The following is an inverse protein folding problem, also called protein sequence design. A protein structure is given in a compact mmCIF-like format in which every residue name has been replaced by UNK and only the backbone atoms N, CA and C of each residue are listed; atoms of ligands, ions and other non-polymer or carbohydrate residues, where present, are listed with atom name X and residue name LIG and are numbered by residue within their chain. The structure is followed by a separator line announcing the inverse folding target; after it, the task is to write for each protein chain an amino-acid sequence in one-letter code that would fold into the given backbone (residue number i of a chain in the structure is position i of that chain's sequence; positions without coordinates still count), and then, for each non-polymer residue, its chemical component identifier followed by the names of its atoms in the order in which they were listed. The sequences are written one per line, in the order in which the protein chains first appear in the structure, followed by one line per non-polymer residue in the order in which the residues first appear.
data_IF_903829633041
#
_entry.id   IF_903829633041
#
_cell.length_a   1.000
_cell.length_b   1.000
_cell.length_c   1.000
_cell.angle_alpha   90.00
_cell.angle_beta   90.00
_cell.angle_gamma   90.00
#
_symmetry.space_group_name_H-M   'P 1'
#
loop_
_entity.id
_entity.type
_entity.pdbx_description
1 polymer ?
#
# COMPACT_ATOMS: atom_id res chain seq x y z
N UNK A 1 16.47 -16.40 6.21
CA UNK A 1 16.52 -15.68 5.14
C UNK A 1 14.89 -16.69 4.10
N UNK A 2 14.52 -17.63 3.84
CA UNK A 2 13.40 -18.06 3.59
C UNK A 2 11.87 -17.57 4.34
N UNK A 3 11.73 -17.57 5.37
CA UNK A 3 11.25 -16.55 6.28
C UNK A 3 11.20 -14.96 5.83
N UNK A 4 11.89 -14.62 5.66
CA UNK A 4 11.88 -13.05 5.11
C UNK A 4 11.45 -13.39 3.77
N UNK A 5 11.67 -13.53 3.10
CA UNK A 5 11.29 -13.98 1.92
C UNK A 5 10.11 -14.00 1.51
N UNK A 6 9.24 -15.01 2.62
CA UNK A 6 8.23 -15.16 2.36
C UNK A 6 7.40 -13.87 3.29
N UNK A 7 8.06 -13.05 3.99
CA UNK A 7 7.67 -12.10 4.72
C UNK A 7 7.08 -11.17 3.61
N UNK A 8 8.34 -10.75 2.32
CA UNK A 8 7.98 -9.88 1.87
C UNK A 8 7.29 -10.14 0.83
N UNK A 9 6.94 -11.20 0.44
CA UNK A 9 5.84 -11.83 -0.86
C UNK A 9 4.50 -11.93 0.32
N UNK A 10 4.23 -11.80 1.76
CA UNK A 10 2.87 -11.03 1.80
C UNK A 10 2.70 -9.88 1.67
N UNK A 11 3.02 -8.59 2.06
CA UNK A 11 3.37 -7.60 1.52
C UNK A 11 3.60 -7.10 0.27
N UNK A 12 3.88 -7.70 -0.27
CA UNK A 12 4.14 -7.44 -1.84
C UNK A 12 2.76 -7.01 -2.56
N UNK A 13 1.33 -8.32 -1.91
CA UNK A 13 0.34 -8.58 -2.56
C UNK A 13 -0.50 -7.62 -2.14
N UNK A 14 -0.44 -6.59 -1.18
CA UNK A 14 -1.52 -5.54 -0.07
C UNK A 14 -1.61 -4.54 -1.39
N UNK A 15 -3.53 -4.60 -1.71
CA UNK A 15 -3.52 -3.02 -2.56
C UNK A 15 -3.89 -2.33 -1.68
N UNK A 16 -3.49 -0.90 -1.81
CA UNK A 16 -3.47 0.38 -0.76
C UNK A 16 -5.06 1.15 -1.28
N UNK A 17 -4.97 1.31 -2.78
CA UNK A 17 -5.26 1.97 -3.69
C UNK A 17 -6.36 1.53 -4.82
N UNK A 18 -7.39 1.28 -4.26
CA UNK A 18 -8.41 0.46 -5.22
C UNK A 18 -10.06 1.14 -5.63
N UNK A 19 -9.61 1.43 -7.18
CA UNK A 19 -11.11 1.59 -8.14
C UNK A 19 -12.02 0.59 -8.87
N UNK A 20 -12.59 0.87 -8.93
CA UNK A 20 -13.94 0.01 -9.27
C UNK A 20 -14.57 0.53 -11.29
N UNK A 21 -14.01 0.17 -12.13
CA UNK A 21 -14.26 0.86 -13.84
C UNK A 21 -15.89 -0.22 -14.02
N UNK A 22 -16.90 0.84 -14.13
CA UNK A 22 -17.96 0.20 -14.67
C UNK A 22 -18.58 0.52 -16.15
N UNK A 23 -19.31 0.60 -16.16
CA UNK A 23 -19.68 0.70 -17.46
C UNK A 23 -21.46 0.96 -17.66
N UNK A 24 -22.10 1.92 -18.18
CA UNK A 24 -23.19 1.77 -18.78
C UNK A 24 -23.88 0.62 -19.87
N UNK A 25 -25.10 0.60 -19.79
CA UNK A 25 -25.58 0.23 -21.18
C UNK A 25 -25.31 0.26 -22.05
N UNK A 26 -24.52 -0.62 -23.01
CA UNK A 26 -24.57 -0.15 -24.60
C UNK A 26 -22.42 -0.53 -24.56
N UNK A 27 -22.11 -0.92 -23.62
CA UNK A 27 -20.98 -1.25 -23.32
C UNK A 27 -20.51 -2.36 -23.57
N UNK A 28 -19.43 -3.02 -24.28
CA UNK A 28 -18.91 -4.42 -24.41
C UNK A 28 -17.95 -4.68 -23.35
N UNK A 29 -18.13 -6.08 -22.71
CA UNK A 29 -17.06 -6.07 -21.71
C UNK A 29 -15.69 -5.97 -22.19
N UNK A 30 -15.04 -6.61 -23.35
CA UNK A 30 -14.13 -6.30 -23.94
C UNK A 30 -13.50 -4.60 -24.03
N UNK A 31 -14.78 -3.99 -24.27
CA UNK A 31 -14.08 -2.28 -24.87
C UNK A 31 -13.68 -2.15 -23.16
N UNK A 32 -14.73 -2.10 -21.84
CA UNK A 32 -14.13 -2.17 -20.29
C UNK A 32 -12.59 -2.45 -20.16
N UNK A 33 -12.67 -3.76 -20.54
CA UNK A 33 -11.23 -4.47 -19.95
C UNK A 33 -10.16 -3.83 -20.78
N UNK A 34 -10.38 -3.11 -22.61
CA UNK A 34 -9.36 -2.65 -22.67
C UNK A 34 -9.17 -1.14 -22.00
N UNK A 35 -10.11 -0.67 -21.43
CA UNK A 35 -9.66 0.78 -20.77
C UNK A 35 -9.07 0.38 -19.58
N UNK A 36 -9.35 -0.51 -18.59
CA UNK A 36 -8.97 -1.16 -17.65
C UNK A 36 -7.48 -1.41 -17.84
N UNK A 37 -6.89 -2.36 -19.10
CA UNK A 37 -5.64 -2.52 -19.14
C UNK A 37 -5.03 -1.37 -19.45
N UNK A 38 -5.42 -0.25 -20.29
CA UNK A 38 -4.85 1.58 -20.39
C UNK A 38 -4.63 1.85 -19.34
N UNK A 39 -5.81 1.83 -17.96
CA UNK A 39 -5.45 2.37 -16.87
C UNK A 39 -4.26 2.12 -16.10
N UNK A 40 -4.40 0.71 -16.42
CA UNK A 40 -2.82 0.24 -15.29
C UNK A 40 -2.09 -0.05 -16.20
N UNK A 41 -1.36 -0.22 -17.45
CA UNK A 41 -0.35 0.59 -17.68
C UNK A 41 0.20 2.10 -17.55
N UNK A 42 -1.00 3.19 -17.57
CA UNK A 42 -0.56 4.29 -17.63
C UNK A 42 -0.72 3.90 -15.59
N UNK A 43 -1.05 3.71 -14.57
CA UNK A 43 -0.98 3.71 -13.31
C UNK A 43 -0.16 3.23 -13.16
N UNK A 44 0.68 2.30 -13.43
CA UNK A 44 1.81 1.46 -13.48
C UNK A 44 3.04 2.42 -13.52
N UNK A 45 2.93 3.20 -14.09
CA UNK A 45 4.29 4.46 -14.33
C UNK A 45 4.13 5.32 -13.24
N UNK A 46 3.75 5.57 -12.80
CA UNK A 46 3.49 6.49 -11.13
C UNK A 46 3.94 6.23 -10.60
N UNK A 47 5.25 7.22 -9.47
CA UNK A 47 5.86 7.01 -8.72
C UNK A 47 5.52 6.55 -7.62
N UNK A 48 6.48 5.54 -6.99
CA UNK A 48 5.63 4.77 -5.67
C UNK A 48 4.76 3.74 -6.16
N UNK A 49 4.34 3.50 -7.16
CA UNK A 49 3.29 2.36 -7.69
C UNK A 49 4.73 1.22 -7.87
N UNK A 50 4.49 0.05 -7.12
CA UNK A 50 4.87 -1.22 -6.93
C UNK A 50 4.77 -1.97 -8.03
N UNK A 51 3.17 -2.48 -8.03
CA UNK A 51 2.33 -3.38 -8.90
C UNK A 51 0.66 -2.48 -9.38
N UNK A 52 0.24 -3.04 -10.59
CA UNK A 52 -0.99 -2.74 -10.45
C UNK A 52 -1.98 -4.05 -11.00
N UNK A 53 -3.30 -4.52 -10.63
CA UNK A 53 -3.45 -5.49 -10.82
C UNK A 53 -4.82 -5.41 -11.25
N UNK A 54 -5.47 -6.31 -12.08
CA UNK A 54 -6.85 -6.03 -12.58
C UNK A 54 -7.49 -7.12 -11.89
N UNK A 55 -9.11 -7.17 -11.23
CA UNK A 55 -9.74 -7.58 -10.57
C UNK A 55 -11.04 -8.27 -11.23
N UNK A 56 -11.62 -9.32 -11.17
CA UNK A 56 -13.21 -9.28 -11.66
C UNK A 56 -13.19 -9.84 -13.23
N UNK A 57 -11.82 -9.75 -14.09
CA UNK A 57 -11.25 -10.12 -15.34
C UNK A 57 -11.71 -11.25 -16.01
N UNK A 58 -12.35 -11.53 -16.75
CA UNK A 58 -12.96 -13.05 -17.37
C UNK A 58 -12.10 -12.98 -18.22
N UNK A 59 -11.49 -14.43 -18.34
CA UNK A 59 -10.39 -15.26 -19.13
C UNK A 59 -11.25 -15.41 -20.85
N UNK A 60 -10.68 -14.58 -21.57
CA UNK A 60 -10.95 -14.81 -22.96
C UNK A 60 -10.63 -16.19 -23.40
N UNK A 61 -11.38 -17.07 -23.98
CA UNK A 61 -11.44 -18.02 -24.96
C UNK A 61 -12.08 -18.02 -26.17
N UNK A 62 -11.53 -19.08 -27.04
CA UNK A 62 -12.03 -19.03 -28.04
C UNK A 62 -13.09 -20.81 -28.28
N UNK A 63 -13.99 -20.58 -28.21
CA UNK A 63 -15.32 -21.85 -28.60
C UNK A 63 -15.18 -22.45 -29.49
N UNK A 64 -15.49 -23.41 -29.73
CA UNK A 64 -15.38 -24.26 -30.91
C UNK A 64 -16.48 -25.47 -30.78
N UNK A 65 -17.46 -24.90 -31.01
CA UNK A 65 -18.83 -25.60 -31.23
C UNK A 65 -18.58 -26.41 -32.79
N UNK A 66 -18.60 -27.70 -32.50
CA UNK A 66 -18.36 -28.61 -33.13
C UNK A 66 -19.82 -29.79 -33.43
N UNK A 67 -20.83 -30.18 -34.57
CA UNK A 67 -21.72 -30.81 -34.29
C UNK A 67 -21.45 -32.60 -34.34
N UNK A 68 -21.95 -33.19 -33.15
CA UNK A 68 -21.41 -34.48 -33.31
C UNK A 68 -22.19 -35.34 -34.45
N UNK A 69 -23.11 -34.91 -35.28
CA UNK A 69 -23.32 -35.70 -36.29
C UNK A 69 -22.35 -35.44 -37.55
N UNK A 70 -21.81 -34.39 -37.61
CA UNK A 70 -20.55 -33.74 -38.64
C UNK A 70 -19.52 -34.64 -38.56
N UNK A 71 -19.16 -34.49 -37.24
CA UNK A 71 -17.98 -35.44 -36.84
C UNK A 71 -18.20 -36.92 -37.30
N UNK A 72 -18.97 -37.70 -36.06
CA UNK A 72 -19.21 -38.99 -36.86
C UNK A 72 -19.12 -39.18 -38.64
N UNK A 73 -19.92 -38.73 -39.41
CA UNK A 73 -20.00 -38.68 -40.83
C UNK A 73 -18.61 -38.63 -41.39
N UNK A 74 -17.80 -37.99 -41.12
CA UNK A 74 -16.57 -37.77 -41.43
C UNK A 74 -15.45 -38.66 -40.89
N UNK A 75 -15.76 -39.34 -39.69
CA UNK A 75 -14.59 -40.42 -39.12
C UNK A 75 -13.78 -39.86 -38.10
N UNK A 76 -14.21 -38.42 -37.67
CA UNK A 76 -12.70 -37.83 -36.77
C UNK A 76 -13.65 -38.17 -35.20
N UNK A 77 -12.83 -39.01 -34.85
CA UNK A 77 -12.91 -38.35 -33.04
C UNK A 77 -12.45 -36.93 -32.54
N UNK A 78 -13.41 -37.02 -31.59
CA UNK A 78 -13.28 -35.34 -31.16
C UNK A 78 -12.41 -35.46 -30.03
N UNK A 79 -11.20 -36.26 -29.69
CA UNK A 79 -10.37 -36.33 -28.54
C UNK A 79 -9.52 -36.27 -29.52
N UNK A 80 -8.80 -36.88 -31.02
CA UNK A 80 -8.25 -36.71 -31.75
C UNK A 80 -8.36 -35.46 -32.34
N UNK A 81 -9.30 -34.60 -32.14
CA UNK A 81 -9.46 -33.32 -32.93
C UNK A 81 -8.68 -32.01 -31.74
N UNK A 82 -9.04 -32.29 -30.66
CA UNK A 82 -9.07 -31.76 -29.48
C UNK A 82 -7.09 -31.72 -29.36
N UNK A 83 -6.48 -33.04 -29.84
CA UNK A 83 -4.86 -33.06 -29.51
C UNK A 83 -4.64 -32.68 -30.92
N UNK A 84 -4.72 -32.64 -31.59
CA UNK A 84 -4.58 -31.66 -32.98
C UNK A 84 -4.15 -30.27 -32.98
N UNK A 85 -5.50 -29.74 -31.95
CA UNK A 85 -5.32 -28.53 -32.10
C UNK A 85 -4.67 -28.13 -30.91
N UNK A 86 -4.21 -28.89 -29.81
CA UNK A 86 -3.24 -28.54 -28.50
C UNK A 86 -2.22 -28.69 -28.97
N UNK A 87 -1.67 -29.76 -29.91
CA UNK A 87 -0.50 -29.60 -30.57
C UNK A 87 0.26 -28.83 -31.66
N UNK A 88 -1.11 -28.22 -32.65
CA UNK A 88 -0.32 -26.99 -33.53
C UNK A 88 -0.46 -25.84 -32.39
N UNK A 89 -1.18 -25.11 -31.53
CA UNK A 89 -0.65 -24.31 -30.81
C UNK A 89 0.41 -24.52 -29.97
N UNK A 90 1.59 -24.56 -30.38
CA UNK A 90 3.04 -24.70 -29.21
C UNK A 90 3.87 -24.09 -30.11
N UNK A 91 4.74 -23.01 -29.35
CA UNK A 91 5.57 -22.34 -29.23
C UNK A 91 7.26 -23.89 -29.27
N UNK A 92 7.67 -24.49 -30.86
CA UNK A 92 8.60 -25.26 -30.54
C UNK A 92 10.07 -24.59 -31.40
N UNK A 93 10.73 -24.87 -29.73
CA UNK A 93 12.07 -24.43 -30.05
C UNK A 93 13.16 -24.72 -31.10
N UNK A 94 13.20 -24.29 -32.50
CA UNK A 94 13.78 -25.07 -33.62
C UNK A 94 15.52 -25.61 -33.26
N UNK A 95 15.81 -24.52 -32.52
CA UNK A 95 17.60 -24.46 -32.38
C UNK A 95 18.18 -23.53 -32.72
N UNK A 96 19.66 -23.60 -32.72
CA UNK A 96 20.35 -22.16 -33.06
C UNK A 96 20.94 -21.95 -34.20
N UNK A 97 20.87 -21.13 -35.04
CA UNK A 97 21.67 -21.07 -36.11
C UNK A 97 22.56 -19.66 -35.72
N UNK A 98 24.13 -20.27 -36.11
CA UNK A 98 25.37 -20.23 -36.40
C UNK A 98 25.76 -19.09 -37.33
N UNK A 99 25.97 -17.96 -37.31
CA UNK A 99 26.07 -17.45 -38.31
C UNK A 99 27.35 -16.20 -38.26
N UNK A 100 28.56 -16.91 -38.06
CA UNK A 100 29.80 -16.20 -37.83
C UNK A 100 29.94 -16.38 -36.04
N UNK A 101 30.04 -15.01 -35.29
CA UNK A 101 30.18 -14.79 -34.07
C UNK A 101 28.91 -14.50 -33.37
N UNK A 102 27.57 -14.19 -34.14
CA UNK A 102 26.23 -14.72 -33.43
C UNK A 102 25.46 -15.51 -33.66
N UNK A 103 24.96 -15.93 -32.45
CA UNK A 103 24.12 -17.28 -32.15
C UNK A 103 22.50 -16.14 -32.66
N UNK A 104 21.85 -17.19 -33.84
CA UNK A 104 20.44 -16.51 -33.55
C UNK A 104 19.39 -17.68 -33.24
N UNK A 105 18.49 -17.50 -32.36
CA UNK A 105 17.73 -18.13 -32.10
C UNK A 105 16.73 -18.76 -32.71
N UNK A 106 16.40 -19.79 -33.48
CA UNK A 106 15.11 -20.10 -34.05
C UNK A 106 13.85 -20.62 -33.42
N UNK A 107 12.92 -19.86 -33.66
CA UNK A 107 11.57 -20.48 -33.05
C UNK A 107 10.74 -20.68 -34.27
N UNK A 108 10.13 -21.96 -33.93
CA UNK A 108 8.77 -21.74 -35.00
C UNK A 108 7.37 -21.74 -34.05
N UNK A 109 6.69 -20.48 -34.69
CA UNK A 109 5.79 -20.05 -34.17
C UNK A 109 4.17 -20.39 -34.90
N UNK A 110 4.31 -21.71 -33.88
CA UNK A 110 2.42 -22.11 -34.22
C UNK A 110 1.99 -21.77 -33.77
N UNK A 111 1.61 -20.62 -32.78
CA UNK A 111 0.20 -20.19 -32.25
C UNK A 111 -0.63 -19.14 -33.09
N UNK A 112 -1.71 -19.46 -33.20
CA UNK A 112 -3.14 -19.10 -33.73
C UNK A 112 -2.72 -17.92 -33.30
N UNK A 113 -2.59 -16.60 -34.39
CA UNK A 113 -2.67 -15.20 -34.13
C UNK A 113 -3.93 -14.59 -34.55
N UNK A 114 -5.34 -15.21 -35.13
CA UNK A 114 -6.43 -14.52 -34.99
C UNK A 114 -7.19 -16.10 -35.21
N UNK A 115 -8.17 -15.83 -35.08
CA UNK A 115 -9.81 -16.43 -35.64
C UNK A 115 -10.00 -17.37 -36.79
N UNK A 116 -9.37 -16.81 -37.55
CA UNK A 116 -9.28 -16.91 -38.94
C UNK A 116 -8.23 -18.25 -39.24
N UNK A 117 -7.44 -17.82 -38.48
CA UNK A 117 -6.01 -19.29 -38.56
C UNK A 117 -6.52 -20.58 -38.15
N UNK A 118 -7.33 -20.48 -37.25
CA UNK A 118 -8.12 -21.58 -36.14
C UNK A 118 -9.35 -21.80 -37.38
N UNK A 119 -10.49 -21.17 -38.06
CA UNK A 119 -11.01 -21.45 -38.89
C UNK A 119 -10.24 -22.53 -40.61
N UNK A 120 -9.08 -21.49 -40.99
CA UNK A 120 -8.58 -22.22 -42.12
C UNK A 120 -7.56 -23.79 -41.64
N UNK A 121 -7.70 -24.06 -40.18
CA UNK A 121 -6.99 -24.81 -39.92
C UNK A 121 -7.27 -26.29 -40.90
N UNK A 122 -6.32 -27.06 -41.55
CA UNK A 122 -6.57 -28.13 -42.01
C UNK A 122 -7.01 -29.39 -41.23
N UNK A 123 -7.89 -30.49 -41.22
CA UNK A 123 -7.68 -31.41 -40.80
C UNK A 123 -7.94 -32.72 -41.72
N UNK A 124 -6.97 -33.45 -41.27
CA UNK A 124 -7.12 -34.60 -42.63
C UNK A 124 -8.00 -35.95 -41.82
N UNK A 125 -9.03 -36.12 -42.51
CA UNK A 125 -10.60 -37.19 -42.28
C UNK A 125 -9.96 -38.28 -43.16
N UNK A 126 -10.68 -39.33 -43.14
CA UNK A 126 -11.06 -40.53 -43.80
C UNK A 126 -11.64 -39.68 -45.18
N UNK A 127 -12.37 -39.20 -45.35
CA UNK A 127 -12.81 -38.65 -46.25
C UNK A 127 -12.16 -37.93 -47.24
N UNK A 128 -11.00 -37.09 -46.99
CA UNK A 128 -9.94 -36.01 -47.52
C UNK A 128 -9.79 -34.81 -46.32
N UNK A 129 -8.98 -33.76 -46.90
CA UNK A 129 -8.72 -32.47 -46.05
C UNK A 129 -10.11 -31.67 -45.65
N UNK A 130 -10.28 -30.99 -44.58
CA UNK A 130 -11.53 -30.35 -44.68
C UNK A 130 -11.08 -29.52 -43.67
N UNK A 131 -11.71 -28.29 -43.99
CA UNK A 131 -11.10 -26.90 -42.90
C UNK A 131 -11.92 -26.93 -41.81
N UNK A 132 -11.59 -26.72 -40.32
CA UNK A 132 -11.87 -26.81 -39.10
C UNK A 132 -13.29 -25.49 -39.54
N UNK A 133 -13.41 -24.42 -39.92
CA UNK A 133 -14.35 -23.84 -40.01
C UNK A 133 -15.86 -24.45 -41.16
N UNK A 134 -15.47 -25.46 -41.76
CA UNK A 134 -16.39 -26.16 -42.24
C UNK A 134 -17.46 -27.15 -41.43
N UNK A 135 -16.56 -27.37 -40.49
CA UNK A 135 -17.15 -28.31 -39.59
C UNK A 135 -17.67 -27.67 -38.29
N UNK A 136 -16.97 -26.89 -37.51
CA UNK A 136 -16.87 -25.61 -36.95
C UNK A 136 -17.74 -24.91 -36.44
N UNK A 137 -18.22 -24.24 -35.50
CA UNK A 137 -18.66 -22.79 -35.59
C UNK A 137 -17.57 -22.62 -34.67
N UNK A 138 -16.73 -21.43 -35.13
CA UNK A 138 -15.60 -20.70 -33.76
C UNK A 138 -16.07 -19.01 -33.56
N UNK A 139 -16.10 -19.34 -32.37
CA UNK A 139 -16.69 -17.91 -32.17
C UNK A 139 -15.72 -17.46 -30.27
N UNK A 140 -15.45 -16.08 -30.85
CA UNK A 140 -14.63 -15.74 -29.59
C UNK A 140 -15.84 -15.68 -28.31
N UNK A 141 -15.50 -15.86 -26.85
CA UNK A 141 -16.34 -16.10 -25.99
C UNK A 141 -15.44 -16.11 -24.65
N UNK A 142 -16.08 -15.54 -23.57
CA UNK A 142 -15.32 -16.04 -22.05
C UNK A 142 -15.41 -17.14 -21.62
N UNK A 143 -15.16 -17.92 -20.42
CA UNK A 143 -14.81 -19.07 -19.88
C UNK A 143 -16.33 -18.73 -18.67
N UNK A 144 -17.16 -20.08 -18.97
CA UNK A 144 -18.07 -20.47 -18.39
C UNK A 144 -18.78 -21.75 -17.80
N UNK A 145 -18.56 -21.19 -16.37
CA UNK A 145 -19.06 -20.40 -15.60
C UNK A 145 -17.70 -19.63 -15.09
N UNK A 146 -17.59 -18.37 -15.01
CA UNK A 146 -16.82 -17.28 -14.81
C UNK A 146 -16.22 -17.67 -13.70
N UNK A 147 -15.33 -17.37 -13.79
CA UNK A 147 -14.46 -17.67 -12.40
C UNK A 147 -14.37 -16.68 -11.53
N UNK A 148 -13.88 -15.45 -12.05
CA UNK A 148 -14.11 -14.18 -10.92
C UNK A 148 -15.02 -13.21 -11.73
N UNK A 149 -15.98 -12.63 -11.06
CA UNK A 149 -16.66 -11.65 -11.20
C UNK A 149 -16.89 -10.92 -9.95
N UNK A 150 -16.99 -9.55 -10.81
CA UNK A 150 -17.05 -8.23 -9.85
C UNK A 150 -18.25 -7.20 -10.20
N UNK A 151 -18.72 -6.72 -8.79
CA UNK A 151 -19.58 -5.45 -8.64
C UNK A 151 -19.33 -4.61 -7.76
N UNK A 152 -20.08 -3.53 -8.53
CA UNK A 152 -20.16 -1.98 -8.11
C UNK A 152 -21.01 -1.75 -8.22
N UNK A 153 -22.22 -1.04 -6.78
CA UNK A 153 -22.97 -0.60 -7.15
C UNK A 153 -24.22 -1.19 -7.63
N UNK A 154 -24.20 -2.68 -8.20
CA UNK A 154 -25.01 -3.31 -8.84
C UNK A 154 -24.94 -3.62 -10.39
N UNK A 155 -23.81 -2.65 -10.89
CA UNK A 155 -23.17 -2.86 -12.08
C UNK A 155 -21.93 -4.00 -12.09
N UNK A 156 -21.93 -4.52 -13.29
CA UNK A 156 -20.55 -5.39 -13.63
C UNK A 156 -19.51 -4.49 -13.77
N UNK A 157 -18.47 -4.42 -12.90
CA UNK A 157 -17.12 -4.18 -12.82
C UNK A 157 -16.00 -4.54 -13.02
N UNK A 158 -14.58 -3.82 -13.51
CA UNK A 158 -13.32 -4.54 -13.27
C UNK A 158 -12.47 -3.90 -12.09
N UNK A 159 -12.20 -4.80 -11.50
CA UNK A 159 -11.32 -3.90 -10.02
C UNK A 159 -9.88 -3.52 -10.29
N UNK A 160 -9.73 -2.19 -9.89
CA UNK A 160 -8.15 -1.67 -10.20
C UNK A 160 -7.19 -1.52 -9.02
N UNK A 161 -6.56 -2.53 -8.76
CA UNK A 161 -5.96 -2.46 -7.25
C UNK A 161 -4.20 -1.95 -7.33
N UNK A 162 -4.02 -1.23 -7.07
CA UNK A 162 -2.59 -0.29 -6.77
C UNK A 162 -1.93 -0.60 -5.87
N UNK A 163 -0.85 -0.95 -5.54
CA UNK A 163 -0.04 -1.83 -4.36
C UNK A 163 1.42 -0.70 -4.76
N UNK A 164 1.41 -0.20 -3.31
CA UNK A 164 2.19 1.32 -2.87
C UNK A 164 3.69 0.70 -2.57
N UNK A 165 4.46 1.25 -2.77
CA UNK A 165 5.68 0.83 -2.19
C UNK A 165 5.92 0.95 -0.69
N UNK A 166 5.74 -0.07 -0.03
CA UNK A 166 6.37 0.59 2.18
C UNK A 166 7.53 1.25 1.91
N UNK A 167 8.15 0.93 1.39
CA UNK A 167 9.01 2.32 1.59
C UNK A 167 9.01 3.73 1.31
N UNK A 168 8.22 3.95 0.25
CA UNK A 168 7.47 5.40 0.05
C UNK A 168 6.27 5.95 0.99
N UNK A 169 6.06 7.24 0.44
CA UNK A 169 4.85 7.99 1.20
C UNK A 169 3.51 7.24 0.50
N UNK A 170 2.44 7.30 1.31
CA UNK A 170 1.44 6.18 0.33
C UNK A 170 0.81 7.79 -0.09
N UNK A 171 0.98 8.73 0.78
CA UNK A 171 -0.02 10.00 0.21
C UNK A 171 0.54 10.26 -0.86
N UNK A 172 1.98 10.82 -0.70
CA UNK A 172 2.47 11.09 -2.18
C UNK A 172 2.22 10.32 -3.36
N UNK A 173 2.12 8.86 -2.88
CA UNK A 173 2.01 7.97 -4.46
C UNK A 173 0.61 7.81 -4.83
N UNK A 174 -0.19 8.21 -3.81
CA UNK A 174 -1.70 8.58 -4.34
C UNK A 174 -1.92 9.51 -4.75
N UNK A 175 -1.41 10.35 -4.91
CA UNK A 175 -1.23 12.03 -5.41
C UNK A 175 -0.64 11.92 -6.83
N UNK A 176 0.75 10.75 -6.77
CA UNK A 176 1.16 10.78 -8.27
C UNK A 176 0.13 9.66 -9.05
N UNK A 177 -0.77 8.64 -8.49
CA UNK A 177 -1.96 8.18 -9.03
C UNK A 177 -2.53 8.63 -9.56
N UNK A 178 -3.00 9.49 -8.83
CA UNK A 178 -4.56 10.41 -8.97
C UNK A 178 -4.24 11.52 -10.42
N UNK A 179 -3.05 12.02 -10.57
CA UNK A 179 -2.52 12.86 -11.28
C UNK A 179 -2.58 11.88 -12.56
N UNK A 180 -1.99 10.72 -12.69
CA UNK A 180 -2.11 9.74 -13.51
C UNK A 180 -3.71 9.29 -14.50
N UNK A 181 -4.27 8.82 -13.39
CA UNK A 181 -5.82 8.97 -13.60
C UNK A 181 -6.39 10.46 -14.12
N UNK A 182 -6.02 11.63 -14.31
CA UNK A 182 -6.85 13.01 -14.65
C UNK A 182 -6.15 13.11 -15.71
N UNK A 183 -4.80 12.40 -16.22
CA UNK A 183 -4.57 12.55 -17.66
C UNK A 183 -5.71 11.58 -18.51
N UNK A 184 -6.03 10.35 -18.07
CA UNK A 184 -6.62 9.24 -18.84
C UNK A 184 -8.23 9.92 -18.61
N UNK A 185 -8.80 10.33 -17.73
CA UNK A 185 -10.50 10.24 -17.56
C UNK A 185 -11.04 11.53 -18.91
N UNK A 186 -10.32 12.22 -19.19
CA UNK A 186 -10.86 12.84 -20.48
C UNK A 186 -10.72 11.98 -21.63
N UNK A 187 -10.25 11.20 -21.97
CA UNK A 187 -9.90 10.39 -22.72
C UNK A 187 -11.17 9.04 -22.92
N UNK A 188 -11.49 8.76 -21.73
CA UNK A 188 -12.20 7.72 -21.35
C UNK A 188 -13.69 8.22 -22.44
N UNK A 189 -14.36 7.65 -22.69
CA UNK A 189 -15.49 7.43 -23.53
C UNK A 189 -16.59 8.39 -22.37
N UNK A 190 -18.12 8.60 -22.93
CA UNK A 190 -18.74 9.12 -22.14
C UNK A 190 -19.73 7.44 -21.46
N UNK A 191 -20.01 7.49 -20.08
CA UNK A 191 -20.58 6.10 -20.08
C UNK A 191 -19.62 5.06 -18.97
N UNK A 192 -18.74 5.14 -19.17
CA UNK A 192 -17.46 4.36 -18.50
C UNK A 192 -17.16 5.16 -17.60
N UNK A 193 -17.19 4.35 -16.12
CA UNK A 193 -17.04 5.63 -14.54
C UNK A 193 -15.94 4.96 -13.49
N UNK A 194 -14.92 5.91 -13.86
CA UNK A 194 -13.97 4.78 -12.65
C UNK A 194 -14.78 5.75 -10.95
N UNK A 195 -14.88 4.64 -10.88
CA UNK A 195 -14.98 4.30 -9.29
C UNK A 195 -13.95 4.27 -7.90
N UNK A 196 -13.68 4.93 -6.99
CA UNK A 196 -12.75 4.99 -6.17
C UNK A 196 -13.82 4.04 -4.73
N UNK A 197 -12.94 3.20 -4.65
CA UNK A 197 -13.68 1.95 -3.68
C UNK A 197 -12.56 2.08 -2.32
N UNK A 198 -11.70 2.48 -2.45
CA UNK A 198 -10.64 1.87 -1.41
C UNK A 198 -9.72 2.39 -1.19
N UNK A 199 -9.60 4.47 -0.92
CA UNK A 199 -8.06 4.91 -1.17
C UNK A 199 -7.23 5.15 0.37
N UNK A 200 -6.28 4.09 0.32
CA UNK A 200 -5.74 4.28 2.12
C UNK A 200 -4.68 5.59 2.04
N UNK A 201 -4.63 5.90 1.00
CA UNK A 201 -3.80 7.24 0.74
C UNK A 201 -4.75 8.65 1.56
N UNK A 202 -6.00 9.03 1.24
CA UNK A 202 -6.93 10.23 1.65
C UNK A 202 -7.05 9.30 3.32
N UNK A 203 -7.34 8.29 3.41
CA UNK A 203 -7.46 7.68 4.82
C UNK A 203 -6.35 8.18 5.50
N UNK A 204 -5.06 7.87 5.11
CA UNK A 204 -3.58 8.19 5.85
C UNK A 204 -3.42 10.14 5.79
N UNK A 205 -3.97 10.49 5.19
CA UNK A 205 -4.05 12.60 4.50
C UNK A 205 -4.96 12.53 5.89
N UNK A 206 -5.92 12.25 6.10
CA UNK A 206 -6.95 12.22 6.97
C UNK A 206 -6.68 12.08 8.32
N UNK A 207 -6.27 11.16 8.61
CA UNK A 207 -5.70 10.51 9.65
C UNK A 207 -4.45 11.44 10.40
N UNK A 208 -3.82 11.80 9.13
CA UNK A 208 -2.13 12.52 9.96
C UNK A 208 -2.65 14.01 9.77
N UNK A 209 -3.58 14.88 9.30
CA UNK A 209 -4.17 16.11 9.16
C UNK A 209 -4.51 15.90 11.12
N UNK A 210 -5.80 14.99 11.15
CA UNK A 210 -6.49 15.24 12.54
C UNK A 210 -6.12 14.65 13.63
N UNK A 211 -4.40 13.93 13.38
CA UNK A 211 -3.67 13.71 14.84
C UNK A 211 -2.72 15.29 14.85
N UNK A 212 -2.00 16.49 13.79
CA UNK A 212 -1.67 17.16 13.99
C UNK A 212 -2.72 17.97 14.59
N UNK A 213 -4.47 18.20 14.24
CA UNK A 213 -5.02 19.48 15.15
C UNK A 213 -4.96 18.81 16.43
N UNK A 214 -5.45 17.40 16.75
CA UNK A 214 -5.18 16.74 18.03
C UNK A 214 -4.05 17.07 19.03
N UNK A 215 -2.97 17.04 18.40
CA UNK A 215 -1.93 17.16 18.79
C UNK A 215 -1.62 18.59 19.32
N UNK A 216 -1.98 19.73 18.51
CA UNK A 216 -2.45 20.92 18.91
C UNK A 216 -3.37 21.60 20.00
N UNK A 217 -4.32 20.89 20.12
CA UNK A 217 -5.68 20.67 21.01
C UNK A 217 -4.96 20.31 22.17
N UNK A 218 -4.04 19.20 22.11
CA UNK A 218 -4.10 18.20 23.37
C UNK A 218 -2.45 19.21 24.36
N UNK A 219 -1.69 20.07 23.23
CA UNK A 219 -0.75 20.87 23.78
C UNK A 219 -1.48 21.95 24.79
N UNK A 220 -2.67 22.41 23.72
CA UNK A 220 -3.54 23.62 24.36
C UNK A 220 -3.88 23.52 25.66
N UNK A 221 -4.39 22.54 25.53
CA UNK A 221 -4.72 22.29 26.80
C UNK A 221 -4.54 21.95 27.80
N UNK A 222 -3.53 20.85 27.87
CA UNK A 222 -2.15 21.00 28.86
C UNK A 222 -1.25 22.12 29.47
N UNK A 223 -1.26 23.22 28.44
CA UNK A 223 -0.54 24.67 29.23
C UNK A 223 -1.68 25.22 29.95
N UNK A 224 -3.23 25.33 29.61
CA UNK A 224 -3.80 25.84 30.17
C UNK A 224 -4.02 25.54 31.88
N UNK A 225 -4.10 23.88 31.86
CA UNK A 225 -4.22 23.25 33.27
C UNK A 225 -3.21 23.71 34.01
N UNK A 226 -1.90 23.48 33.27
CA UNK A 226 -1.16 23.91 34.00
C UNK A 226 -0.68 25.20 34.35
N UNK A 227 -1.08 26.27 33.69
CA UNK A 227 -1.12 27.50 33.93
C UNK A 227 -2.63 27.81 35.19
N UNK A 228 -3.22 27.13 35.08
CA UNK A 228 -4.03 27.52 35.78
C UNK A 228 -3.71 27.00 37.68
N UNK A 229 -3.07 25.63 37.28
CA UNK A 229 -2.40 25.14 38.89
C UNK A 229 -1.27 26.02 39.51
N UNK A 230 -0.98 26.21 38.63
CA UNK A 230 1.06 26.58 39.26
C UNK A 230 1.12 28.21 38.44
N UNK A 231 0.12 28.48 37.78
CA UNK A 231 0.32 29.86 37.39
C UNK A 231 1.15 30.41 36.29
N UNK A 232 0.87 31.09 35.50
CA UNK A 232 1.01 31.75 34.11
C UNK A 232 2.38 31.18 33.83
N UNK A 233 3.64 32.16 34.88
CA UNK A 233 4.98 31.87 34.35
C UNK A 233 5.12 30.54 34.30
N UNK A 234 5.05 29.56 35.01
CA UNK A 234 5.49 28.08 35.42
C UNK A 234 4.58 27.43 34.12
N UNK A 235 3.27 27.66 33.82
CA UNK A 235 2.84 27.12 32.59
C UNK A 235 3.36 27.37 31.47
N UNK A 236 3.49 28.60 30.88
CA UNK A 236 4.95 29.21 29.87
C UNK A 236 5.71 28.44 29.96
N UNK A 237 6.63 28.46 31.11
CA UNK A 237 8.12 27.68 30.66
C UNK A 237 7.80 25.85 30.36
N UNK A 238 6.97 25.57 31.17
CA UNK A 238 6.50 23.67 30.73
C UNK A 238 6.42 23.51 29.58
N UNK A 239 4.72 24.36 28.96
CA UNK A 239 4.83 24.40 27.53
C UNK A 239 5.53 24.71 26.76
N UNK A 240 6.64 25.51 27.26
CA UNK A 240 7.76 25.66 26.05
C UNK A 240 8.36 24.19 25.80
N UNK A 241 9.11 23.73 26.92
CA UNK A 241 9.28 22.53 27.05
C UNK A 241 8.53 21.63 26.48
N UNK A 242 7.98 20.92 26.12
CA UNK A 242 6.58 20.70 25.92
C UNK A 242 6.61 20.15 24.12
N UNK A 243 6.75 21.58 23.84
CA UNK A 243 6.66 22.23 22.19
C UNK A 243 8.08 21.96 22.00
N UNK A 244 9.15 22.30 22.33
CA UNK A 244 10.52 21.61 21.96
C UNK A 244 11.24 20.08 22.20
N UNK A 245 10.48 19.73 23.31
CA UNK A 245 10.42 17.93 23.02
C UNK A 245 9.72 17.65 21.98
N UNK A 246 8.49 17.79 21.98
CA UNK A 246 8.08 17.05 21.10
C UNK A 246 8.46 17.46 19.32
N UNK A 247 8.84 19.00 18.72
CA UNK A 247 9.62 19.53 17.79
C UNK A 247 10.66 18.79 17.62
N UNK A 248 11.50 18.26 18.36
CA UNK A 248 13.20 17.68 18.47
C UNK A 248 12.94 16.29 18.17
N UNK A 249 11.99 15.89 18.78
CA UNK A 249 11.54 14.42 18.90
C UNK A 249 11.07 14.03 16.82
N UNK A 250 9.94 14.82 16.17
CA UNK A 250 10.08 14.79 15.09
C UNK A 250 11.29 15.05 13.88
N UNK A 251 12.09 16.20 14.34
CA UNK A 251 13.20 16.51 13.70
C UNK A 251 14.40 15.41 14.16
N UNK A 252 14.30 14.38 14.92
CA UNK A 252 14.73 13.31 15.23
C UNK A 252 14.93 12.07 14.16
N UNK A 253 12.99 11.80 14.33
CA UNK A 253 12.61 11.15 13.46
C UNK A 253 12.86 11.41 12.12
N UNK A 254 12.81 12.33 11.40
CA UNK A 254 13.35 12.82 10.40
C UNK A 254 14.80 12.22 9.90
N UNK A 255 15.78 12.62 10.55
CA UNK A 255 17.03 12.35 10.48
C UNK A 255 17.22 10.30 10.54
N UNK A 256 16.29 9.61 11.48
CA UNK A 256 16.54 8.52 11.04
C UNK A 256 15.09 7.67 10.15
N UNK A 257 14.97 8.52 9.24
CA UNK A 257 14.15 7.70 8.58
C UNK A 257 12.44 7.25 9.48
N UNK A 258 12.51 7.36 10.29
CA UNK A 258 11.04 6.96 10.85
C UNK A 258 9.68 8.12 9.96
N UNK A 259 8.94 6.70 9.67
CA UNK A 259 7.89 8.00 9.00
C UNK A 259 6.64 8.22 9.99
N UNK A 260 5.52 8.89 9.78
CA UNK A 260 4.36 9.12 10.52
C UNK A 260 3.58 8.63 10.19
N UNK A 261 3.62 7.72 11.07
CA UNK A 261 2.18 6.56 11.04
C UNK A 261 1.38 6.46 12.04
N UNK A 262 0.25 5.91 11.85
CA UNK A 262 -0.93 5.43 13.18
C UNK A 262 -0.31 5.63 14.16
N UNK A 263 0.61 4.27 14.50
CA UNK A 263 1.19 4.16 15.51
C UNK A 263 2.06 5.26 16.51
N UNK A 264 3.41 5.76 14.94
CA UNK A 264 4.12 6.87 15.66
C UNK A 264 3.51 8.22 16.13
N UNK A 265 2.31 8.38 15.69
CA UNK A 265 1.65 9.36 16.14
C UNK A 265 0.79 8.67 17.90
N UNK A 266 0.16 7.50 17.79
CA UNK A 266 0.00 6.83 19.42
C UNK A 266 0.58 7.47 19.81
N UNK A 267 2.17 6.93 19.46
CA UNK A 267 3.41 7.19 20.68
C UNK A 267 3.77 8.41 21.09
N UNK A 268 3.26 9.49 20.33
CA UNK A 268 3.53 10.91 20.68
C UNK A 268 2.24 11.23 21.53
N UNK A 269 0.94 10.91 21.64
CA UNK A 269 0.02 11.00 22.57
C UNK A 269 0.22 10.26 24.16
N UNK A 270 0.62 9.48 23.71
CA UNK A 270 1.28 8.41 24.82
C UNK A 270 2.69 9.66 25.56
N UNK A 271 3.55 9.55 25.03
CA UNK A 271 4.66 10.20 25.29
C UNK A 271 4.57 11.56 26.18
N UNK A 272 3.74 12.19 25.46
CA UNK A 272 3.14 13.68 25.73
C UNK A 272 2.51 13.88 27.52
N UNK A 273 1.95 12.96 27.99
CA UNK A 273 1.83 12.71 29.13
C UNK A 273 2.38 12.89 30.24
N UNK A 274 3.35 11.74 29.87
CA UNK A 274 5.08 11.38 30.44
C UNK A 274 6.02 12.80 30.63
N UNK A 275 6.09 13.44 29.01
CA UNK A 275 6.84 14.64 29.14
C UNK A 275 7.00 15.68 29.56
N UNK A 276 5.33 15.86 30.31
CA UNK A 276 5.17 17.32 31.43
C UNK A 276 5.64 16.85 32.86
N UNK A 277 5.36 15.40 33.20
CA UNK A 277 5.68 15.18 34.51
C UNK A 277 7.10 15.29 35.01
N UNK A 278 8.18 15.43 34.28
CA UNK A 278 9.42 15.66 34.36
C UNK A 278 9.61 17.19 34.35
N UNK A 279 8.61 17.84 33.62
CA UNK A 279 9.11 19.57 33.75
C UNK A 279 8.38 20.33 34.99
N UNK A 280 7.12 19.29 35.25
CA UNK A 280 6.59 19.79 36.49
C UNK A 280 7.12 19.46 37.92
N UNK A 281 8.17 18.44 37.74
CA UNK A 281 8.65 18.21 39.45
C UNK A 281 9.64 19.23 39.35
N UNK A 282 10.23 19.76 38.56
CA UNK A 282 11.51 20.65 38.46
C UNK A 282 10.89 21.57 38.53
N UNK A 283 10.19 22.69 37.90
CA UNK A 283 9.80 23.57 37.95
C UNK A 283 8.93 23.66 39.42
N UNK A 284 8.23 22.59 39.88
CA UNK A 284 7.37 23.03 41.48
C UNK A 284 8.44 23.18 42.21
N UNK A 285 9.72 22.34 42.36
CA UNK A 285 10.85 22.16 42.93
C UNK A 285 11.34 23.78 42.67
N UNK A 286 11.73 24.15 41.87
CA UNK A 286 12.23 25.37 41.50
C UNK A 286 11.39 26.44 42.39
N UNK A 287 10.01 26.65 42.49
CA UNK A 287 8.91 27.64 42.85
C UNK A 287 9.04 27.23 44.19
N UNK A 288 9.05 26.09 44.84
CA UNK A 288 9.06 25.51 46.70
C UNK A 288 10.33 26.53 47.43
N UNK A 289 11.58 26.63 45.99
CA UNK A 289 12.97 27.17 46.45
C UNK A 289 12.87 28.59 46.81
N UNK A 290 12.35 29.31 45.52
CA UNK A 290 12.00 30.36 45.33
C UNK A 290 10.87 31.06 46.73
N UNK A 291 10.39 30.61 47.02
CA UNK A 291 8.95 30.99 47.76
C UNK A 291 9.66 31.06 49.53
N UNK A 292 10.95 30.02 49.50
CA UNK A 292 11.60 30.08 51.09
C UNK A 292 12.93 31.28 50.71
N UNK A 293 12.90 32.00 49.69
CA UNK A 293 13.19 32.75 49.80
C UNK A 293 14.99 33.07 49.18
N UNK A 294 14.93 31.70 48.27
CA UNK A 294 16.83 31.24 47.21
C UNK A 294 16.60 32.16 46.00
N UNK A 295 17.76 32.69 46.12
CA UNK A 295 17.41 33.26 44.54
C UNK A 295 17.36 32.33 43.34
N UNK A 296 16.93 33.47 42.58
CA UNK A 296 15.96 32.94 41.55
C UNK A 296 17.01 31.78 40.68
N UNK A 297 17.83 32.23 40.13
CA UNK A 297 19.36 31.07 39.42
C UNK A 297 19.45 30.29 40.38
N UNK A 298 20.03 30.26 41.66
CA UNK A 298 20.19 29.04 42.65
C UNK A 298 18.90 28.21 42.71
N UNK A 299 17.88 28.36 42.87
CA UNK A 299 16.44 27.90 42.73
C UNK A 299 16.24 26.90 41.36
N UNK A 300 16.26 27.54 40.59
CA UNK A 300 16.57 27.13 39.24
C UNK A 300 17.37 25.64 39.13
N UNK A 301 18.66 25.68 39.60
CA UNK A 301 19.89 25.13 39.33
C UNK A 301 19.47 24.09 40.67
N UNK A 302 19.02 24.42 41.99
CA UNK A 302 18.50 23.53 42.63
C UNK A 302 17.52 22.70 42.48
N UNK A 303 16.53 23.12 41.65
CA UNK A 303 14.96 22.39 41.40
C UNK A 303 15.44 21.57 40.16
N UNK A 304 16.48 21.33 39.36
CA UNK A 304 16.55 20.57 38.52
C UNK A 304 17.69 19.45 38.80
N UNK A 305 18.96 20.21 39.83
CA UNK A 305 19.77 18.93 40.18
C UNK A 305 19.31 18.20 41.29
N UNK A 306 18.47 18.46 42.18
CA UNK A 306 18.02 17.73 43.39
C UNK A 306 16.89 16.52 42.76
N UNK A 307 16.18 16.40 41.73
CA UNK A 307 15.60 15.51 41.30
C UNK A 307 16.04 14.86 40.62
N UNK A 308 17.11 15.00 39.89
CA UNK A 308 17.67 14.35 38.56
C UNK A 308 17.95 12.66 38.45
N UNK A 309 18.76 12.87 39.36
CA UNK A 309 18.46 11.04 39.55
C UNK A 309 17.22 10.24 39.59
N UNK A 310 16.18 10.85 40.06
CA UNK A 310 15.45 9.97 40.43
C UNK A 310 14.46 10.19 38.97
N UNK A 311 14.34 10.89 38.25
CA UNK A 311 14.02 11.88 36.95
C UNK A 311 14.51 10.65 35.68
N UNK A 312 15.89 10.74 35.99
CA UNK A 312 16.47 9.89 34.87
C UNK A 312 16.34 7.96 35.37
N UNK A 313 15.89 8.08 36.53
CA UNK A 313 15.51 6.36 37.00
C UNK A 313 14.72 6.31 36.45
N UNK A 314 13.13 7.13 36.65
CA UNK A 314 12.12 7.29 36.43
C UNK A 314 11.62 7.08 34.62
N UNK A 315 12.33 8.00 33.63
CA UNK A 315 12.53 7.49 32.31
C UNK A 315 13.18 6.58 31.66
N UNK A 316 14.29 5.75 32.32
CA UNK A 316 14.83 4.67 31.87
C UNK A 316 13.64 3.55 32.10
N UNK A 317 12.88 3.71 33.20
CA UNK A 317 11.91 2.24 33.33
C UNK A 317 10.89 2.80 32.77
N UNK A 318 10.43 4.01 32.75
CA UNK A 318 8.98 4.29 31.19
C UNK A 318 9.56 3.44 29.95
N UNK A 319 10.84 4.12 29.61
CA UNK A 319 11.54 3.26 28.39
C UNK A 319 11.90 1.67 28.49
N UNK A 320 12.18 1.01 29.46
CA UNK A 320 12.42 -0.38 29.46
C UNK A 320 10.87 -1.05 29.12
N UNK A 321 9.89 -0.03 29.84
CA UNK A 321 8.57 -0.40 29.78
C UNK A 321 7.98 -1.30 28.22
N UNK A 322 8.19 -0.35 27.34
CA UNK A 322 8.01 -0.17 26.30
C UNK A 322 8.90 -1.30 25.69
N UNK A 323 10.04 -1.40 25.89
CA UNK A 323 10.85 -2.34 25.60
C UNK A 323 10.89 -3.46 24.76
N UNK A 324 10.04 -4.33 25.44
CA UNK A 324 9.22 -5.89 24.76
C UNK A 324 8.68 -5.66 23.35
N UNK A 325 7.46 -4.42 23.23
CA UNK A 325 7.16 -3.71 21.82
C UNK A 325 8.01 -4.24 21.00
N UNK A 326 9.22 -3.45 21.23
CA UNK A 326 10.52 -3.28 20.10
C UNK A 326 10.79 -4.81 19.83
N UNK A 327 11.38 -5.57 20.68
CA UNK A 327 11.84 -6.78 20.78
C UNK A 327 11.01 -7.68 20.16
N UNK A 328 9.99 -8.17 20.23
CA UNK A 328 9.23 -9.02 20.34
C UNK A 328 8.98 -9.44 18.68
N UNK A 329 9.22 -10.59 18.40
CA UNK A 329 9.50 -11.20 17.22
C UNK A 329 8.48 -11.49 16.58
N UNK A 330 7.22 -10.41 15.78
CA UNK A 330 5.92 -11.23 15.72
C UNK A 330 5.72 -9.94 14.42
N UNK A 331 4.48 -9.93 13.55
CA UNK A 331 4.31 -9.28 12.55
C UNK A 331 3.64 -7.76 13.25
N UNK A 332 2.70 -7.98 14.38
CA UNK A 332 2.67 -7.08 15.20
C UNK A 332 3.37 -5.98 16.17
N UNK A 333 4.43 -6.92 16.45
CA UNK A 333 5.61 -6.45 16.31
C UNK A 333 5.74 -5.11 15.62
N UNK A 334 6.31 -5.46 14.74
CA UNK A 334 6.54 -4.46 13.33
C UNK A 334 6.12 -3.26 13.49
N UNK A 335 4.62 -3.37 13.29
CA UNK A 335 3.80 -2.12 13.07
C UNK A 335 3.73 -1.37 14.54
N UNK A 336 4.07 -2.25 15.34
CA UNK A 336 4.00 -1.37 17.09
C UNK A 336 5.40 -0.56 17.44
N UNK A 337 6.80 -0.90 16.61
CA UNK A 337 7.93 -0.75 16.66
C UNK A 337 8.00 1.20 16.58
N UNK A 338 8.05 1.67 15.74
CA UNK A 338 8.05 3.01 15.55
C UNK A 338 7.06 4.06 17.14
N UNK A 339 6.19 3.40 18.10
CA UNK A 339 5.31 3.67 18.93
C UNK A 339 6.88 3.64 19.98
N UNK A 340 7.41 2.52 20.33
CA UNK A 340 8.89 2.68 21.21
C UNK A 340 9.88 4.00 20.56
N UNK A 341 10.02 4.15 19.63
CA UNK A 341 10.92 4.95 18.92
C UNK A 341 11.01 6.22 19.18
N UNK A 342 9.38 6.16 19.48
CA UNK A 342 8.59 7.83 19.84
C UNK A 342 9.10 8.14 21.24
N UNK A 343 8.36 7.15 22.04
CA UNK A 343 8.63 7.38 23.46
C UNK A 343 9.88 7.31 23.71
N UNK A 344 10.77 6.61 23.58
CA UNK A 344 12.57 6.58 23.77
C UNK A 344 13.12 7.90 23.27
N UNK A 345 13.29 8.72 22.37
CA UNK A 345 13.52 10.00 21.60
C UNK A 345 12.95 11.27 22.31
N UNK A 346 11.38 10.86 22.27
CA UNK A 346 10.78 11.63 22.85
C UNK A 346 11.32 12.06 24.69
N UNK A 347 10.98 11.08 25.37
CA UNK A 347 11.08 11.10 27.24
C UNK A 347 12.89 11.71 27.02
N UNK A 348 13.70 11.04 26.27
CA UNK A 348 15.35 10.91 26.54
C UNK A 348 15.43 12.57 26.17
N UNK A 349 14.81 13.56 25.08
CA UNK A 349 14.82 14.89 24.87
C UNK A 349 14.05 15.56 26.03
N UNK A 350 12.99 15.44 26.15
CA UNK A 350 12.62 16.26 27.72
C UNK A 350 13.67 15.94 28.37
N UNK A 351 14.45 14.99 29.03
CA UNK A 351 15.17 15.02 30.27
C UNK A 351 16.90 15.67 30.09
N UNK A 352 17.03 16.07 28.54
CA UNK A 352 17.94 16.52 28.03
C UNK A 352 17.71 18.15 28.58
N UNK A 353 16.75 18.51 27.76
CA UNK A 353 15.95 19.52 28.03
C UNK A 353 15.95 20.51 29.23
N UNK A 354 15.41 19.51 30.52
CA UNK A 354 15.38 19.99 32.07
C UNK A 354 16.91 20.39 32.20
N UNK A 355 17.93 19.79 31.60
CA UNK A 355 19.25 19.97 32.12
C UNK A 355 19.80 21.56 31.27
N UNK A 356 19.62 21.78 30.34
CA UNK A 356 20.03 23.08 29.79
C UNK A 356 19.20 24.09 29.96
#
# INVERSE_FOLDING_TARGET
KAIRRQRQMCIRDRFGIYYGLTADDGFTYEEMRNWAERIKTQVVTADGVMKVALFGVQTEVVNIFVSTNKLVGMGIDPKQLANLLQSQNQIINTGEIRAGVQQLRVTANGMYANIDDIRNQVITTKAGQVKLGDIAVIEKGYLDPPSNIMHVNGKRAIGIGVSTDPQRDVVQTGENVKVKLNELLPLMPVGLELQSLYLENEIANEANNGFIINLIESILIVIVIIMLVMGLRAGLLIGSSLIFSIGGTLLIMSFFGVGLNRTSLAGFIIAMGMLVDNAIVVTDNAQIAIARGINRRKALIDGATGPQWGLLGATFIAICSFLPLYLAPSAVAEIVKPLFVVLAISLGLSLSLIHI
#
